data_IF_485771363447
#
_entry.id   IF_485771363447
#
_cell.length_a   1.000
_cell.length_b   1.000
_cell.length_c   1.000
_cell.angle_alpha   90.00
_cell.angle_beta   90.00
_cell.angle_gamma   90.00
#
_symmetry.space_group_name_H-M   'P 1'
#
loop_
_entity.id
_entity.type
_entity.pdbx_description
1 polymer ?
#
# COMPACT_ATOMS: atom_id res chain seq x y z
N UNK A 1 -8.12 11.49 -0.32
CA UNK A 1 -8.45 10.99 -1.09
C UNK A 1 -8.42 9.18 -0.89
N UNK A 2 -8.72 8.11 -1.10
CA UNK A 2 -8.45 7.20 -0.86
C UNK A 2 -6.86 6.31 -1.40
N UNK A 3 -6.38 7.12 -2.38
CA UNK A 3 -4.67 6.73 -2.62
C UNK A 3 -3.94 7.59 -1.41
N UNK A 4 -4.31 8.88 -0.71
CA UNK A 4 -3.90 9.63 0.13
C UNK A 4 -3.95 8.48 1.39
N UNK A 5 -5.16 8.10 2.01
CA UNK A 5 -5.15 7.33 3.25
C UNK A 5 -4.78 5.99 3.26
N UNK A 6 -4.92 5.09 2.03
CA UNK A 6 -3.89 4.30 1.23
C UNK A 6 -1.93 4.27 1.70
N UNK A 7 -2.29 5.44 1.26
CA UNK A 7 -0.41 5.84 1.35
C UNK A 7 -0.10 6.20 2.57
N UNK A 8 -0.72 6.77 3.98
CA UNK A 8 -0.43 6.79 5.33
C UNK A 8 -0.45 5.75 5.89
N UNK A 9 -1.52 4.87 5.85
CA UNK A 9 -1.72 3.77 6.07
C UNK A 9 -0.28 2.68 6.29
N UNK A 10 -0.01 2.60 4.97
CA UNK A 10 1.19 2.10 4.52
C UNK A 10 2.72 2.37 5.64
N UNK A 11 2.63 3.95 5.42
CA UNK A 11 3.83 4.56 6.37
C UNK A 11 3.72 4.52 7.38
N UNK A 12 2.61 4.43 8.63
CA UNK A 12 2.30 4.55 10.09
C UNK A 12 2.05 2.97 10.32
N UNK A 13 2.38 2.00 9.44
CA UNK A 13 1.93 0.97 9.70
C UNK A 13 3.27 -0.28 9.55
N UNK A 14 4.24 0.74 9.01
CA UNK A 14 5.39 0.07 8.02
C UNK A 14 6.24 -1.40 9.01
N UNK A 15 6.49 -0.87 10.06
CA UNK A 15 7.25 -1.34 10.90
C UNK A 15 6.39 -3.25 11.04
N UNK A 16 5.26 -2.95 11.11
CA UNK A 16 3.93 -4.22 11.32
C UNK A 16 3.50 -4.63 10.00
N UNK A 17 3.89 -3.64 9.40
CA UNK A 17 3.51 -4.15 7.54
C UNK A 17 3.49 -6.07 7.21
N UNK A 18 4.60 -6.63 7.41
CA UNK A 18 4.77 -8.18 7.37
C UNK A 18 3.44 -9.00 8.35
N UNK A 19 2.58 -8.13 9.49
CA UNK A 19 1.76 -9.26 10.10
C UNK A 19 0.39 -8.50 9.52
N UNK A 20 0.20 -7.05 8.80
CA UNK A 20 -0.55 -6.94 8.16
C UNK A 20 -1.08 -7.61 6.63
N UNK A 21 0.35 -7.66 5.89
CA UNK A 21 0.17 -8.46 4.67
C UNK A 21 -0.95 -9.53 5.03
N UNK A 22 -0.25 -10.38 5.89
CA UNK A 22 -0.99 -11.61 5.88
C UNK A 22 -2.34 -11.80 6.09
N UNK A 23 -2.94 -10.16 6.41
CA UNK A 23 -4.53 -10.19 6.48
C UNK A 23 -5.59 -9.94 5.19
N UNK A 24 -4.69 -9.91 4.00
CA UNK A 24 -4.90 -9.39 2.81
C UNK A 24 -4.83 -10.82 1.71
N UNK A 25 -5.67 -11.04 0.90
CA UNK A 25 -5.44 -11.66 -0.11
C UNK A 25 -4.43 -11.70 -1.18
N UNK A 26 -3.84 -12.28 -1.94
CA UNK A 26 -2.84 -12.06 -2.77
C UNK A 26 -3.57 -11.10 -4.02
N UNK A 27 -4.41 -11.09 -4.59
CA UNK A 27 -5.14 -10.21 -5.09
C UNK A 27 -5.14 -8.73 -4.75
N UNK A 28 -5.33 -9.20 -2.97
CA UNK A 28 -5.43 -7.22 -2.72
C UNK A 28 -4.57 -6.89 -2.70
N UNK A 29 -2.81 -7.28 -2.10
CA UNK A 29 -1.73 -7.14 -2.11
C UNK A 29 -1.20 -6.50 -3.77
N UNK A 30 -1.97 -7.09 -4.92
CA UNK A 30 -1.50 -7.03 -6.43
C UNK A 30 -2.18 -4.99 -6.31
N UNK A 31 -3.74 -5.54 -5.82
CA UNK A 31 -4.10 -3.94 -6.17
C UNK A 31 -3.43 -2.70 -5.18
N UNK A 32 -2.99 -3.14 -3.98
CA UNK A 32 -2.49 -2.07 -3.08
C UNK A 32 -0.83 -1.86 -3.34
N UNK A 33 -0.23 -2.58 -3.96
CA UNK A 33 1.18 -2.22 -4.34
C UNK A 33 0.90 -1.27 -6.37
N UNK A 34 0.24 -1.62 -7.05
CA UNK A 34 -0.41 -0.94 -7.65
C UNK A 34 -1.05 0.81 -7.36
N UNK A 35 -1.83 0.81 -6.29
CA UNK A 35 -2.19 1.83 -5.78
C UNK A 35 -1.13 2.73 -5.01
N UNK A 36 0.11 2.14 -4.24
CA UNK A 36 0.89 2.72 -3.27
C UNK A 36 2.00 2.76 -4.27
N UNK A 37 2.13 2.10 -5.17
CA UNK A 37 3.39 2.80 -6.60
C UNK A 37 2.74 4.17 -6.68
N UNK A 38 3.26 5.25 -6.59
CA UNK A 38 3.04 6.44 -7.22
C UNK A 38 3.60 6.35 -8.53
N UNK A 39 3.57 6.42 -9.73
CA UNK A 39 4.28 7.04 -11.35
C UNK A 39 5.03 8.30 -10.73
N UNK A 40 6.14 8.04 -9.95
CA UNK A 40 7.00 9.39 -9.66
C UNK A 40 8.06 9.67 -10.26
N UNK A 41 8.11 8.79 -11.75
CA UNK A 41 9.10 8.74 -12.42
C UNK A 41 9.11 9.31 -13.98
N UNK A 42 8.33 10.47 -14.08
CA UNK A 42 7.60 11.04 -15.22
C UNK A 42 7.45 12.47 -14.78
N UNK A 43 8.45 13.49 -14.70
CA UNK A 43 8.41 14.93 -14.76
C UNK A 43 9.96 15.45 -14.45
#
# INVERSE_FOLDING_TARGET
SIKKALSEFRRTHHDSWHEHREKFTEDQLVILADVLISPSYYA
#
